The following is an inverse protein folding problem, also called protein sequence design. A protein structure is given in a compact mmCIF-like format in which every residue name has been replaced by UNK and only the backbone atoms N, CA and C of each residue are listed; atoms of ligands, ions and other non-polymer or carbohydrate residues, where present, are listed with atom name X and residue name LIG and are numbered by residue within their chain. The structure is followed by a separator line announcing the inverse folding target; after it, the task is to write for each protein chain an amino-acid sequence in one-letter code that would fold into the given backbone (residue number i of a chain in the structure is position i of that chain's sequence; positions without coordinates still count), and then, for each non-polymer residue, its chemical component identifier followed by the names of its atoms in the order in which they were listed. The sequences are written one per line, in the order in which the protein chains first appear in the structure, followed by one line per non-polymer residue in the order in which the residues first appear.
data_IF_924835999471
#
_entry.id   IF_924835999471
#
_cell.length_a   1.000
_cell.length_b   1.000
_cell.length_c   1.000
_cell.angle_alpha   90.00
_cell.angle_beta   90.00
_cell.angle_gamma   90.00
#
_symmetry.space_group_name_H-M   'P 1'
#
loop_
_entity.id
_entity.type
_entity.pdbx_description
1 polymer ?
#
# COMPACT_ATOMS: atom_id res chain seq x y z
N UNK A 1 12.59 8.06 0.90
CA UNK A 1 12.40 8.67 -0.16
C UNK A 1 13.16 10.40 0.03
N UNK A 2 13.03 10.40 2.05
CA UNK A 2 13.45 11.80 2.60
C UNK A 2 14.90 11.72 1.70
N UNK A 3 15.68 10.77 1.33
CA UNK A 3 17.07 10.91 1.09
C UNK A 3 17.36 11.18 -0.65
N UNK A 4 16.49 11.52 -1.13
CA UNK A 4 15.94 12.00 -2.90
C UNK A 4 15.18 13.44 -2.89
N UNK A 5 14.58 13.99 -1.52
CA UNK A 5 14.15 15.15 -1.94
C UNK A 5 15.71 16.48 -2.04
N UNK A 6 15.74 17.06 -2.91
CA UNK A 6 16.76 17.76 -3.07
C UNK A 6 15.10 19.13 -2.66
N UNK A 7 14.55 19.14 -1.67
CA UNK A 7 13.75 20.40 -1.31
C UNK A 7 12.64 20.98 -1.45
N UNK A 8 11.39 19.82 -2.33
CA UNK A 8 10.36 20.33 -2.19
C UNK A 8 9.71 21.17 -3.64
N UNK A 9 10.67 21.32 -4.63
CA UNK A 9 10.39 22.51 -5.67
C UNK A 9 10.21 22.08 -6.89
N UNK A 10 9.42 20.78 -7.41
CA UNK A 10 8.75 20.52 -8.27
C UNK A 10 7.11 20.64 -8.34
N UNK A 11 6.27 21.31 -9.01
CA UNK A 11 4.94 21.40 -8.63
C UNK A 11 4.45 19.66 -9.45
N UNK A 12 4.93 19.38 -9.90
CA UNK A 12 4.02 18.20 -10.85
C UNK A 12 4.48 17.02 -10.10
N UNK A 13 5.28 16.34 -8.97
CA UNK A 13 5.02 15.48 -8.53
C UNK A 13 3.80 15.39 -7.19
N UNK A 14 3.59 16.96 -6.93
CA UNK A 14 2.41 16.57 -6.11
C UNK A 14 0.72 16.65 -6.69
N UNK A 15 1.12 17.31 -7.71
CA UNK A 15 -0.49 16.85 -8.32
C UNK A 15 -0.49 15.68 -8.98
N UNK A 16 0.79 15.12 -9.04
CA UNK A 16 0.53 13.85 -9.42
C UNK A 16 0.15 12.77 -8.08
N UNK A 17 0.66 13.00 -6.60
CA UNK A 17 0.16 12.63 -5.63
C UNK A 17 -1.55 12.88 -5.37
N UNK A 18 -1.57 13.76 -5.27
CA UNK A 18 -2.89 14.36 -5.03
C UNK A 18 -4.03 13.55 -6.01
N UNK A 19 -3.28 13.85 -7.82
CA UNK A 19 -4.78 12.95 -8.15
C UNK A 19 -4.64 11.84 -8.05
N UNK A 20 -3.23 10.90 -7.78
CA UNK A 20 -3.14 9.67 -7.49
C UNK A 20 -3.97 8.93 -6.03
N UNK A 21 -3.76 10.09 -5.22
CA UNK A 21 -4.40 9.95 -3.91
C UNK A 21 -6.18 10.24 -4.03
N UNK A 22 -6.72 10.92 -4.91
CA UNK A 22 -7.69 11.11 -4.92
C UNK A 22 -8.63 10.09 -5.73
N UNK A 23 -7.86 9.55 -6.48
CA UNK A 23 -8.72 8.18 -7.53
C UNK A 23 -8.42 7.06 -6.53
N UNK A 24 -7.72 6.99 -5.32
CA UNK A 24 -7.13 5.66 -4.80
C UNK A 24 -8.72 5.81 -3.78
N UNK A 25 -8.64 7.32 -3.23
CA UNK A 25 -10.12 7.22 -2.44
C UNK A 25 -10.96 6.89 -2.81
N UNK A 26 -11.36 7.58 -3.91
CA UNK A 26 -12.73 7.51 -5.17
C UNK A 26 -12.46 5.90 -5.38
N UNK A 27 -11.99 4.93 -5.76
CA UNK A 27 -11.86 3.54 -5.43
C UNK A 27 -11.90 2.81 -4.68
N UNK A 28 -11.46 3.31 -3.57
CA UNK A 28 -11.95 2.55 -2.19
C UNK A 28 -13.04 3.34 -1.63
N UNK A 29 -13.62 4.58 -2.03
CA UNK A 29 -15.68 4.59 -1.66
C UNK A 29 -16.60 3.86 -2.54
N UNK A 30 -16.36 3.33 -3.57
CA UNK A 30 -17.21 2.73 -4.43
C UNK A 30 -16.94 1.48 -3.65
N UNK A 31 -15.52 0.66 -3.47
CA UNK A 31 -15.86 -0.54 -2.55
C UNK A 31 -16.17 -0.67 -1.84
N UNK A 32 -16.05 0.47 -0.61
CA UNK A 32 -17.16 0.12 0.36
C UNK A 32 -18.55 0.08 -0.02
N UNK A 33 -18.93 0.83 -1.32
CA UNK A 33 -20.73 0.34 -1.13
C UNK A 33 -20.89 -1.12 -1.58
N UNK A 34 -20.18 -2.21 -1.58
CA UNK A 34 -20.46 -3.39 -1.61
C UNK A 34 -19.58 -4.55 -1.20
N UNK A 35 -18.45 -3.63 -0.44
CA UNK A 35 -18.13 -5.05 0.76
C UNK A 35 -18.02 -4.35 2.26
N UNK A 36 -18.48 -5.02 2.78
CA UNK A 36 -17.94 -4.89 4.33
C UNK A 36 -17.08 -3.63 4.45
N UNK A 37 -16.81 -2.89 5.18
CA UNK A 37 -15.78 -1.58 6.20
C UNK A 37 -14.66 -2.62 6.14
N UNK A 38 -14.73 -3.85 6.92
CA UNK A 38 -13.89 -4.49 7.68
C UNK A 38 -12.99 -5.19 6.32
N UNK A 39 -13.19 -5.62 5.67
CA UNK A 39 -12.89 -6.29 4.28
C UNK A 39 -12.10 -5.40 3.38
N UNK A 40 -13.02 -3.47 3.07
CA UNK A 40 -12.05 -3.12 2.18
C UNK A 40 -11.32 -2.11 3.14
N UNK A 41 -10.98 -2.12 4.32
CA UNK A 41 -9.79 -1.59 5.29
C UNK A 41 -9.01 -2.37 5.47
N UNK A 42 -8.93 -4.07 5.24
CA UNK A 42 -8.13 -4.46 5.66
C UNK A 42 -7.18 -5.20 4.30
N UNK A 43 -8.00 -4.48 3.39
CA UNK A 43 -7.36 -4.97 1.57
C UNK A 43 -6.32 -4.07 1.63
N UNK A 44 -7.38 -2.87 1.84
CA UNK A 44 -6.45 -1.23 1.31
C UNK A 44 -5.18 -1.45 2.01
N UNK A 45 -4.97 -1.46 3.71
CA UNK A 45 -3.89 -1.32 4.37
C UNK A 45 -2.94 -2.36 4.06
N UNK A 46 -3.29 -3.61 3.49
CA UNK A 46 -2.76 -4.87 3.60
C UNK A 46 -2.08 -4.80 2.34
N UNK A 47 -3.08 -4.50 1.37
CA UNK A 47 -2.03 -4.70 -0.52
C UNK A 47 -0.47 -3.55 0.09
N UNK A 48 -1.70 -2.40 1.05
CA UNK A 48 -0.31 -1.25 0.86
C UNK A 48 1.09 -1.40 1.67
N UNK A 49 0.79 -2.51 2.34
CA UNK A 49 2.09 -3.16 3.22
C UNK A 49 2.50 -3.70 2.82
N UNK A 50 2.07 -4.86 1.69
CA UNK A 50 2.77 -5.78 0.97
C UNK A 50 3.73 -5.30 0.18
N UNK A 51 2.95 -4.14 -0.92
CA UNK A 51 3.92 -3.12 -1.81
C UNK A 51 5.02 -2.38 -1.32
N UNK A 52 4.54 -1.87 -0.24
CA UNK A 52 5.75 -1.43 0.43
C UNK A 52 6.62 -1.85 0.81
N UNK A 53 6.63 -3.48 1.06
CA UNK A 53 7.52 -3.96 1.38
C UNK A 53 8.39 -4.52 -0.17
N UNK A 54 8.01 -4.78 -0.84
CA UNK A 54 7.80 -5.29 -2.01
C UNK A 54 9.27 -4.47 -2.58
N UNK A 55 8.22 -2.80 -2.98
CA UNK A 55 8.93 -2.16 -3.42
C UNK A 55 10.22 -1.60 -2.62
N UNK A 56 10.76 -1.95 -0.91
CA UNK A 56 11.22 -1.91 -0.06
C UNK A 56 13.00 -3.18 -0.87
N UNK A 57 12.45 -3.95 -0.95
CA UNK A 57 13.30 -5.19 -1.69
C UNK A 57 13.71 -4.52 -3.09
N UNK A 58 12.56 -4.44 -3.46
CA UNK A 58 13.65 -3.62 -5.12
C UNK A 58 14.11 -2.85 -5.17
N UNK A 59 13.94 -1.31 -4.76
CA UNK A 59 14.44 -0.63 -5.06
C UNK A 59 15.17 -0.21 -3.60
N UNK A 60 15.24 -0.49 -2.48
CA UNK A 60 16.15 -0.11 -1.65
C UNK A 60 17.14 -1.35 -1.21
N UNK A 61 16.98 -2.78 -1.46
CA UNK A 61 17.72 -3.59 -2.09
C UNK A 61 18.05 -4.00 -0.19
N UNK A 62 15.92 -3.90 0.03
CA UNK A 62 16.05 -4.18 1.75
C UNK A 62 16.10 -5.43 2.06
N UNK A 63 16.91 -6.02 3.29
CA UNK A 63 17.08 -7.67 3.55
C UNK A 63 15.37 -7.85 4.51
N UNK A 64 14.85 -8.49 3.62
CA UNK A 64 14.03 -9.20 4.26
C UNK A 64 13.91 -10.35 4.86
N UNK A 65 14.07 -10.20 6.40
CA UNK A 65 14.55 -11.59 7.39
C UNK A 65 13.26 -12.32 7.60
N UNK A 66 13.55 -13.50 7.39
CA UNK A 66 12.98 -14.85 7.44
C UNK A 66 11.56 -15.05 8.27
N UNK A 67 11.48 -13.95 9.26
CA UNK A 67 10.56 -13.35 10.25
C UNK A 67 9.22 -12.05 8.88
N UNK A 68 10.21 -11.40 8.47
CA UNK A 68 9.31 -10.47 7.53
C UNK A 68 8.41 -11.29 6.50
N UNK A 69 9.50 -11.94 6.00
CA UNK A 69 8.27 -13.19 5.08
C UNK A 69 7.16 -13.42 5.68
N UNK A 70 7.43 -14.33 6.97
CA UNK A 70 6.38 -15.05 7.70
C UNK A 70 5.24 -14.13 7.52
N UNK A 71 5.88 -12.73 8.21
CA UNK A 71 4.44 -11.63 8.52
C UNK A 71 3.83 -11.35 7.73
N UNK A 72 4.34 -11.01 6.04
CA UNK A 72 3.67 -10.78 4.86
C UNK A 72 3.38 -12.32 4.25
N UNK A 73 3.51 -13.54 4.63
CA UNK A 73 2.66 -14.69 4.22
C UNK A 73 1.52 -14.67 5.19
N UNK A 74 1.00 -14.45 6.68
CA UNK A 74 0.27 -14.57 7.65
C UNK A 74 -0.78 -13.37 6.93
N UNK A 75 -0.10 -12.30 6.54
CA UNK A 75 -0.84 -11.05 6.11
C UNK A 75 -1.87 -11.29 4.89
N UNK A 76 -1.12 -11.81 3.63
CA UNK A 76 -2.28 -12.66 2.79
C UNK A 76 -3.15 -13.72 2.97
N UNK A 77 -2.55 -14.60 3.90
CA UNK A 77 -3.48 -15.88 4.40
C UNK A 77 -4.65 -14.53 5.12
N UNK A 78 -4.43 -13.80 5.76
CA UNK A 78 -5.80 -13.03 6.48
C UNK A 78 -6.54 -12.65 5.72
N UNK A 79 -5.85 -11.68 4.51
CA UNK A 79 -6.46 -11.06 3.46
C UNK A 79 -7.87 -12.18 2.95
N UNK A 80 -7.05 -13.39 2.09
CA UNK A 80 -8.07 -14.24 1.55
C UNK A 80 -9.01 -14.91 2.30
N UNK A 81 -9.12 -15.24 3.59
CA UNK A 81 -10.08 -15.42 4.68
C UNK A 81 -10.88 -14.27 4.74
N UNK A 82 -11.09 -13.37 4.82
CA UNK A 82 -11.62 -12.23 4.86
C UNK A 82 -12.28 -11.79 3.67
N UNK A 83 -11.92 -11.81 2.57
CA UNK A 83 -12.58 -11.53 1.26
C UNK A 83 -13.23 -13.63 0.60
N UNK A 84 -13.32 -14.19 1.36
CA UNK A 84 -14.06 -15.35 1.33
C UNK A 84 -14.94 -16.13 1.46
#
# INVERSE_FOLDING_TARGET
MLKLSNGFTRLSPIAGVIVGFGIAFYLLSISLKTLPLGVVYATWSGCGTILTAVAGVLFFKEKINRQGVLGIGLLVVGLILLNG
#
